data_IF_075981454380
#
_entry.id   IF_075981454380
#
_cell.length_a   1.000
_cell.length_b   1.000
_cell.length_c   1.000
_cell.angle_alpha   90.00
_cell.angle_beta   90.00
_cell.angle_gamma   90.00
#
_symmetry.space_group_name_H-M   'P 1'
#
loop_
_entity.id
_entity.type
_entity.pdbx_description
1 polymer ?
#
# COMPACT_ATOMS: atom_id res chain seq x y z
N UNK A 1 -13.85 -4.25 -12.88
CA UNK A 1 -14.45 -3.80 -14.35
C UNK A 1 -13.43 -4.51 -14.98
N UNK A 2 -13.44 -5.52 -16.41
CA UNK A 2 -13.05 -6.38 -17.06
C UNK A 2 -12.76 -7.90 -16.12
N UNK A 3 -12.36 -7.65 -15.42
CA UNK A 3 -12.19 -9.00 -14.31
C UNK A 3 -13.83 -9.84 -14.11
N UNK A 4 -14.67 -8.79 -13.76
CA UNK A 4 -15.74 -8.96 -13.27
C UNK A 4 -16.72 -9.50 -13.95
N UNK A 5 -16.30 -8.62 -15.16
CA UNK A 5 -17.36 -8.92 -16.18
C UNK A 5 -16.60 -10.37 -16.72
N UNK A 6 -15.57 -11.07 -17.35
CA UNK A 6 -14.66 -11.99 -17.58
C UNK A 6 -15.23 -13.33 -16.69
N UNK A 7 -15.55 -12.94 -15.25
CA UNK A 7 -15.85 -14.06 -14.39
C UNK A 7 -17.49 -14.44 -14.48
N UNK A 8 -18.41 -13.28 -15.09
CA UNK A 8 -19.41 -13.90 -15.42
C UNK A 8 -19.80 -13.88 -16.42
N UNK A 9 -19.09 -13.68 -17.55
CA UNK A 9 -18.88 -14.18 -18.68
C UNK A 9 -17.85 -15.60 -19.30
N UNK A 10 -17.49 -16.60 -17.88
CA UNK A 10 -17.02 -17.80 -18.17
C UNK A 10 -15.60 -17.42 -18.84
N UNK A 11 -15.11 -16.70 -19.03
CA UNK A 11 -13.91 -16.35 -18.91
C UNK A 11 -12.66 -15.89 -18.96
N UNK A 12 -12.47 -15.80 -17.45
CA UNK A 12 -12.13 -15.52 -16.08
C UNK A 12 -10.83 -16.63 -16.46
N UNK A 13 -9.45 -15.35 -16.29
CA UNK A 13 -7.84 -16.62 -16.70
C UNK A 13 -8.00 -17.13 -15.28
N UNK A 14 -6.60 -17.66 -15.28
CA UNK A 14 -6.27 -18.81 -14.50
C UNK A 14 -5.84 -18.21 -12.71
N UNK A 15 -4.84 -17.25 -13.13
CA UNK A 15 -4.15 -16.50 -12.42
C UNK A 15 -4.40 -14.97 -12.31
N UNK A 16 -4.78 -14.11 -11.50
CA UNK A 16 -5.37 -12.55 -11.54
C UNK A 16 -4.63 -11.67 -10.59
N UNK A 17 -3.65 -10.90 -11.21
CA UNK A 17 -3.16 -9.94 -10.15
C UNK A 17 -4.10 -8.77 -9.27
N UNK A 18 -4.81 -8.71 -7.98
CA UNK A 18 -5.36 -8.10 -7.57
C UNK A 18 -4.63 -6.96 -6.83
N UNK A 19 -5.92 -5.66 -6.73
CA UNK A 19 -4.84 -4.17 -5.88
C UNK A 19 -5.46 -5.26 -4.03
N UNK A 20 -4.64 -4.45 -3.45
CA UNK A 20 -4.68 -5.36 -1.75
C UNK A 20 -6.00 -5.67 -1.26
N UNK A 21 -7.33 -5.01 -1.58
CA UNK A 21 -8.30 -5.36 -1.17
C UNK A 21 -9.09 -6.20 -1.78
N UNK A 22 -8.71 -6.60 -3.38
CA UNK A 22 -9.71 -7.04 -3.84
C UNK A 22 -9.61 -8.81 -3.49
N UNK A 23 -8.73 -9.38 -3.41
CA UNK A 23 -8.41 -10.26 -2.64
C UNK A 23 -9.33 -10.69 -2.07
N UNK A 24 -10.02 -9.97 -0.97
CA UNK A 24 -11.29 -10.45 0.08
C UNK A 24 -12.32 -10.02 -0.68
N UNK A 25 -12.46 -9.06 -1.56
CA UNK A 25 -13.63 -8.51 -2.64
C UNK A 25 -14.38 -9.92 -2.97
N UNK A 26 -13.07 -10.46 -3.71
CA UNK A 26 -13.63 -11.49 -4.78
C UNK A 26 -13.60 -13.33 -3.79
N UNK A 27 -13.06 -13.46 -2.83
CA UNK A 27 -13.29 -14.51 -2.06
C UNK A 27 -14.55 -14.69 -1.27
N UNK A 28 -14.97 -13.15 -1.02
CA UNK A 28 -16.23 -13.21 0.06
C UNK A 28 -17.42 -13.25 -0.83
N UNK A 29 -17.15 -13.17 -2.50
CA UNK A 29 -18.02 -13.61 -3.45
C UNK A 29 -18.48 -15.13 -3.98
N UNK A 30 -17.51 -15.77 -3.68
CA UNK A 30 -16.87 -17.66 -4.03
C UNK A 30 -16.05 -17.07 -5.41
N UNK A 31 -15.40 -16.11 -5.81
CA UNK A 31 -15.18 -16.23 -7.13
C UNK A 31 -13.26 -16.63 -7.35
N UNK A 32 -12.80 -16.98 -6.09
CA UNK A 32 -11.73 -17.26 -6.13
C UNK A 32 -11.76 -18.75 -5.38
N UNK A 33 -10.64 -19.25 -5.61
CA UNK A 33 -10.41 -20.83 -5.26
C UNK A 33 -9.28 -20.33 -4.04
N UNK A 34 -9.19 -21.53 -3.13
CA UNK A 34 -8.05 -20.89 -2.13
C UNK A 34 -6.55 -21.18 -2.51
N UNK A 35 -5.94 -20.59 -2.40
CA UNK A 35 -4.37 -20.50 -2.63
C UNK A 35 -3.19 -19.88 -1.46
N UNK A 36 -2.83 -20.72 -0.99
CA UNK A 36 -1.55 -20.72 -0.18
C UNK A 36 -0.41 -20.39 0.27
N UNK A 37 0.61 -20.02 0.35
CA UNK A 37 2.05 -20.12 0.25
C UNK A 37 2.47 -21.20 0.13
N UNK A 38 2.02 -22.49 0.57
CA UNK A 38 2.64 -23.74 0.63
C UNK A 38 2.53 -24.54 -0.80
N UNK A 39 1.48 -24.17 -0.95
CA UNK A 39 1.00 -24.98 -2.36
C UNK A 39 1.92 -24.35 -3.35
N UNK A 40 2.81 -23.25 -3.32
CA UNK A 40 3.43 -22.98 -4.09
C UNK A 40 5.00 -22.93 -3.87
N UNK A 41 4.81 -23.48 -2.91
CA UNK A 41 6.78 -23.94 -1.73
C UNK A 41 7.21 -22.69 -1.09
N UNK A 42 6.33 -21.78 -0.85
CA UNK A 42 6.86 -20.92 0.19
C UNK A 42 5.94 -21.15 1.72
N UNK A 43 6.71 -20.51 2.74
CA UNK A 43 6.03 -20.85 3.95
C UNK A 43 5.26 -19.09 4.21
N UNK A 44 4.34 -19.50 4.42
CA UNK A 44 3.61 -18.46 5.24
C UNK A 44 4.47 -17.27 6.13
N UNK A 45 4.96 -17.60 6.84
CA UNK A 45 6.33 -17.03 7.42
C UNK A 45 7.26 -15.91 6.76
N UNK A 46 7.69 -16.58 5.47
CA UNK A 46 8.30 -15.82 4.76
C UNK A 46 7.19 -14.60 3.92
N UNK A 47 6.34 -13.91 4.50
CA UNK A 47 5.66 -13.33 4.22
C UNK A 47 5.29 -12.44 5.56
N UNK A 48 4.96 -11.21 5.71
CA UNK A 48 4.87 -10.06 6.53
C UNK A 48 3.12 -10.12 6.92
N UNK A 49 2.76 -10.14 8.09
CA UNK A 49 1.95 -10.54 8.38
C UNK A 49 0.43 -9.86 7.93
N UNK A 50 0.73 -8.37 7.88
CA UNK A 50 -0.51 -7.80 7.13
C UNK A 50 -0.83 -7.92 5.87
N UNK A 51 0.37 -8.42 5.32
CA UNK A 51 0.33 -8.54 4.41
C UNK A 51 -0.41 -9.83 3.38
N UNK A 52 -0.18 -10.80 4.50
CA UNK A 52 -1.10 -12.30 4.51
C UNK A 52 -2.69 -12.47 4.83
N UNK A 53 -3.11 -11.28 5.69
CA UNK A 53 -3.88 -10.90 6.08
C UNK A 53 -4.89 -10.22 4.81
N UNK A 54 -4.52 -9.37 3.95
CA UNK A 54 -5.04 -8.94 2.68
C UNK A 54 -5.20 -10.06 1.46
N UNK A 55 -4.80 -11.21 1.87
CA UNK A 55 -5.25 -12.68 0.89
C UNK A 55 -6.02 -13.47 1.76
N UNK A 56 -6.80 -13.21 2.85
CA UNK A 56 -7.11 -14.48 3.98
C UNK A 56 -8.22 -13.69 4.01
N UNK A 57 -9.55 -14.52 3.84
CA UNK A 57 -10.73 -13.91 3.85
C UNK A 57 -11.35 -15.40 4.75
N UNK A 58 -12.12 -15.12 6.16
CA UNK A 58 -12.87 -16.21 7.20
C UNK A 58 -12.03 -17.08 7.56
N UNK A 59 -10.50 -17.23 7.52
CA UNK A 59 -9.67 -18.00 8.00
C UNK A 59 -8.88 -18.57 6.77
N UNK A 60 -9.54 -18.47 5.37
CA UNK A 60 -8.62 -19.10 4.44
C UNK A 60 -8.09 -18.19 3.50
N UNK A 61 -6.99 -18.40 3.08
CA UNK A 61 -6.00 -17.79 2.06
C UNK A 61 -6.25 -17.88 0.90
N UNK A 62 -6.48 -17.19 0.28
CA UNK A 62 -7.02 -17.14 -1.48
C UNK A 62 -5.52 -16.64 -2.30
N UNK A 63 -4.70 -15.93 -2.03
CA UNK A 63 -3.93 -15.94 -2.75
C UNK A 63 -2.22 -15.58 -1.94
N UNK A 64 -1.34 -15.21 -2.71
CA UNK A 64 0.14 -15.14 -2.34
C UNK A 64 0.57 -13.32 -2.83
N UNK A 65 0.99 -13.09 -1.70
CA UNK A 65 1.01 -11.67 -1.59
C UNK A 65 2.35 -11.48 -2.61
N UNK A 66 2.04 -10.51 -3.66
CA UNK A 66 3.29 -10.15 -4.75
C UNK A 66 4.31 -9.18 -3.93
N UNK A 67 3.65 -8.09 -3.30
CA UNK A 67 4.27 -6.50 -3.29
C UNK A 67 3.79 -6.11 -1.80
N UNK A 68 4.49 -5.27 -1.15
CA UNK A 68 3.86 -4.88 -0.06
C UNK A 68 4.68 -3.36 0.39
N UNK A 69 3.89 -2.66 0.03
CA UNK A 69 4.22 -1.09 0.45
C UNK A 69 3.26 -0.28 1.71
N UNK A 70 4.47 0.49 2.20
CA UNK A 70 3.98 1.59 3.28
C UNK A 70 4.07 3.25 2.58
N UNK A 71 3.32 3.63 3.79
CA UNK A 71 3.31 5.08 3.66
C UNK A 71 4.63 5.66 4.15
N UNK A 72 5.21 6.51 3.93
CA UNK A 72 6.41 6.89 3.99
C UNK A 72 6.29 8.85 4.27
N UNK A 73 6.82 9.78 4.68
CA UNK A 73 6.82 10.94 4.47
C UNK A 73 7.62 11.22 4.43
N UNK A 74 7.71 11.56 2.77
CA UNK A 74 8.88 12.29 1.81
C UNK A 74 8.73 14.26 2.05
N UNK A 75 9.86 14.23 2.07
CA UNK A 75 10.37 15.88 2.30
C UNK A 75 11.71 16.36 1.04
N UNK A 76 11.32 17.57 0.56
CA UNK A 76 12.93 17.94 -0.34
C UNK A 76 13.65 19.15 0.33
N UNK A 77 14.34 18.30 0.58
CA UNK A 77 16.02 18.76 1.58
C UNK A 77 16.10 20.12 0.65
N UNK A 78 16.01 20.26 -0.59
CA UNK A 78 16.35 21.88 -0.95
C UNK A 78 15.83 22.92 -0.29
N UNK A 79 14.47 22.30 -0.33
CA UNK A 79 13.51 23.61 -0.08
C UNK A 79 13.41 23.80 1.81
N UNK A 80 14.40 22.76 2.49
CA UNK A 80 14.32 22.40 4.01
C UNK A 80 15.34 23.71 4.38
N UNK A 81 16.44 23.40 3.27
CA UNK A 81 17.82 24.23 3.24
C UNK A 81 17.77 25.65 3.05
N UNK A 82 16.34 25.57 2.19
CA UNK A 82 16.25 27.36 1.55
C UNK A 82 15.67 27.87 2.45
N UNK A 83 14.52 27.35 3.46
CA UNK A 83 14.03 27.68 4.38
C UNK A 83 14.68 27.67 5.68
N UNK A 84 15.86 27.12 5.72
CA UNK A 84 16.85 27.12 6.98
C UNK A 84 16.72 26.50 7.98
N UNK A 85 15.75 25.11 7.18
CA UNK A 85 15.35 23.97 8.28
C UNK A 85 16.26 22.60 8.01
N UNK A 86 16.82 21.77 8.63
CA UNK A 86 17.78 20.81 8.63
C UNK A 86 17.46 19.80 7.74
N UNK A 87 17.76 19.19 6.86
CA UNK A 87 17.10 18.75 5.74
C UNK A 87 17.64 17.15 6.60
N UNK A 88 18.22 16.90 7.58
CA UNK A 88 18.24 15.49 7.98
C UNK A 88 17.95 14.92 8.81
N UNK A 89 16.89 16.27 8.95
CA UNK A 89 15.96 16.12 10.31
C UNK A 89 14.13 16.13 9.50
N UNK A 90 13.62 15.15 9.47
CA UNK A 90 12.28 14.83 9.23
C UNK A 90 10.92 15.50 10.14
N UNK A 91 10.14 15.70 10.25
CA UNK A 91 9.17 16.07 10.70
C UNK A 91 9.02 14.80 11.58
N UNK A 92 8.57 14.82 12.86
CA UNK A 92 7.92 13.74 13.80
C UNK A 92 6.92 13.73 14.46
N UNK A 93 6.25 14.71 14.24
CA UNK A 93 4.73 15.23 14.74
C UNK A 93 3.90 15.84 13.56
N UNK A 94 3.06 15.86 13.42
CA UNK A 94 1.89 16.73 12.79
C UNK A 94 2.17 18.29 13.20
N UNK A 95 2.25 18.06 14.64
CA UNK A 95 2.76 20.06 14.65
C UNK A 95 4.10 20.58 14.07
N UNK A 96 5.47 19.33 13.83
CA UNK A 96 6.31 20.19 13.09
C UNK A 96 6.14 20.20 11.37
N UNK A 97 5.41 19.08 11.24
CA UNK A 97 4.75 19.47 9.65
C UNK A 97 4.07 20.83 9.15
N UNK A 98 3.59 21.43 10.34
CA UNK A 98 2.36 22.17 10.28
C UNK A 98 3.11 23.55 10.56
N UNK A 99 4.55 23.52 11.21
CA UNK A 99 5.52 24.68 11.91
C UNK A 99 6.88 24.75 10.53
N UNK A 100 7.00 23.59 9.88
CA UNK A 100 7.89 23.78 8.73
C UNK A 100 7.12 23.78 7.68
N UNK A 101 6.16 23.93 7.52
CA UNK A 101 5.60 24.13 5.91
C UNK A 101 5.30 25.10 6.47
N UNK A 102 4.51 26.22 7.42
CA UNK A 102 4.60 27.51 7.46
C UNK A 102 5.85 28.52 7.35
N UNK A 103 6.77 27.98 8.46
CA UNK A 103 8.23 28.58 7.80
C UNK A 103 9.00 28.43 6.26
N UNK A 104 8.47 27.21 6.36
CA UNK A 104 8.69 27.29 3.96
C UNK A 104 8.11 28.26 3.52
N UNK A 105 6.19 28.84 3.85
CA UNK A 105 5.48 29.64 3.40
C UNK A 105 6.23 30.74 3.46
N UNK A 106 6.54 31.45 4.63
CA UNK A 106 6.92 32.45 5.00
C UNK A 106 7.82 32.79 4.26
N UNK A 107 8.91 31.88 3.89
CA UNK A 107 9.96 32.49 3.76
C UNK A 107 10.53 32.49 1.95
N UNK A 108 9.76 31.31 1.44
CA UNK A 108 9.59 31.07 0.03
C UNK A 108 8.83 31.37 -0.60
N UNK A 109 7.45 31.73 -0.31
CA UNK A 109 6.08 31.62 -0.83
C UNK A 109 5.53 30.27 -1.52
N UNK A 110 6.23 29.35 -1.54
CA UNK A 110 5.72 27.83 -1.17
C UNK A 110 5.08 27.29 -0.42
N UNK A 111 4.32 26.03 -0.74
CA UNK A 111 3.79 24.70 -0.07
C UNK A 111 4.38 24.26 0.75
N UNK A 112 4.58 24.11 1.85
CA UNK A 112 5.90 23.23 2.22
C UNK A 112 5.11 21.74 2.86
N UNK A 113 4.30 21.57 2.61
CA UNK A 113 2.73 20.25 2.45
C UNK A 113 2.20 20.41 1.59
N UNK A 114 1.96 19.20 0.76
CA UNK A 114 1.06 18.89 -0.25
C UNK A 114 1.17 18.35 -1.62
#
# INVERSE_FOLDING_TARGET
DKFRTALLGNAAPMAVRLQILGGTEFASKGYLEPLKPEDVGYSTEDFWPGAMKAVTWDGVTYGIPTNNETMAFIWNADIFKRAGLDPDKAPATWDDVVKYSKQIHDKLGIAGYG
#
